data_IF_936006022967
#
_entry.id   IF_936006022967
#
_cell.length_a   1.000
_cell.length_b   1.000
_cell.length_c   1.000
_cell.angle_alpha   90.00
_cell.angle_beta   90.00
_cell.angle_gamma   90.00
#
_symmetry.space_group_name_H-M   'P 1'
#
loop_
_entity.id
_entity.type
_entity.pdbx_description
1 polymer ?
#
# COMPACT_ATOMS: atom_id res chain seq x y z
N UNK A 1 -17.61 -2.83 -14.11
CA UNK A 1 -17.60 -1.62 -13.50
C UNK A 1 -16.39 -1.66 -12.83
N UNK A 2 -15.42 -2.49 -12.63
CA UNK A 2 -14.06 -2.75 -11.80
C UNK A 2 -13.14 -1.47 -12.83
N UNK A 3 -13.39 -1.68 -14.17
CA UNK A 3 -12.21 -0.91 -15.14
C UNK A 3 -12.55 1.10 -14.82
N UNK A 4 -13.85 0.96 -14.07
CA UNK A 4 -14.12 2.69 -14.20
C UNK A 4 -13.68 3.50 -13.03
N UNK A 5 -13.39 2.56 -11.94
CA UNK A 5 -12.93 3.39 -10.83
C UNK A 5 -11.61 3.89 -10.52
N UNK A 6 -10.45 2.60 -10.97
CA UNK A 6 -9.21 2.92 -11.71
C UNK A 6 -8.63 4.19 -12.19
N UNK A 7 -9.83 4.11 -13.54
CA UNK A 7 -10.08 5.20 -14.14
C UNK A 7 -10.21 6.40 -14.06
N UNK A 8 -12.00 6.10 -12.75
CA UNK A 8 -12.11 7.70 -11.88
C UNK A 8 -10.80 8.35 -10.85
N UNK A 9 -9.82 7.48 -10.32
CA UNK A 9 -8.95 7.83 -9.54
C UNK A 9 -7.83 8.02 -10.54
N UNK A 10 -7.51 7.08 -11.62
CA UNK A 10 -5.90 7.95 -12.80
C UNK A 10 -6.46 9.62 -13.36
N UNK A 11 -8.35 9.79 -13.42
CA UNK A 11 -8.69 10.80 -13.94
C UNK A 11 -8.65 11.95 -12.99
N UNK A 12 -8.73 11.99 -11.20
CA UNK A 12 -9.47 12.35 -10.64
C UNK A 12 -7.50 13.31 -9.58
N UNK A 13 -6.57 12.66 -9.79
CA UNK A 13 -5.26 12.63 -9.26
C UNK A 13 -4.74 13.75 -9.97
N UNK A 14 -4.99 14.51 -11.62
CA UNK A 14 -5.07 15.73 -12.15
C UNK A 14 -5.38 16.99 -11.29
N UNK A 15 -6.91 16.10 -11.09
CA UNK A 15 -7.77 17.50 -10.43
C UNK A 15 -7.84 17.64 -8.98
N UNK A 16 -7.48 16.63 -8.13
CA UNK A 16 -7.25 17.21 -6.62
C UNK A 16 -5.46 17.50 -6.91
N UNK A 17 -4.91 17.59 -7.89
CA UNK A 17 -3.70 18.11 -7.79
C UNK A 17 -4.02 19.45 -7.83
N UNK A 18 -4.93 19.93 -8.94
CA UNK A 18 -5.12 21.02 -9.33
C UNK A 18 -5.83 21.87 -7.88
N UNK A 19 -6.66 21.10 -7.21
CA UNK A 19 -7.12 21.82 -6.27
C UNK A 19 -6.52 21.59 -4.93
N UNK A 20 -5.68 20.93 -4.37
CA UNK A 20 -4.47 21.72 -3.60
C UNK A 20 -3.82 22.65 -3.69
N UNK A 21 -3.20 22.89 -5.39
CA UNK A 21 -2.59 24.14 -5.54
C UNK A 21 -3.44 24.52 -5.91
N UNK A 22 -4.93 25.05 -5.85
CA UNK A 22 -5.70 26.02 -6.09
C UNK A 22 -5.90 26.91 -3.81
N UNK A 23 -5.01 25.90 -3.29
CA UNK A 23 -5.33 26.30 -1.71
C UNK A 23 -6.69 25.57 -0.72
N UNK A 24 -7.00 24.72 -1.49
CA UNK A 24 -8.97 23.42 -0.71
C UNK A 24 -8.44 23.32 0.33
N UNK A 25 -7.00 23.10 0.94
CA UNK A 25 -7.17 22.64 2.33
C UNK A 25 -7.12 23.69 3.09
N UNK A 26 -6.10 25.15 2.78
CA UNK A 26 -6.38 26.46 3.18
C UNK A 26 -7.68 26.68 3.31
N UNK A 27 -9.04 26.48 2.08
CA UNK A 27 -10.60 27.04 2.43
C UNK A 27 -11.26 26.31 3.31
N UNK A 28 -10.59 24.70 3.61
CA UNK A 28 -11.35 24.18 4.50
C UNK A 28 -11.24 24.25 5.86
N UNK A 29 -10.26 24.66 6.15
CA UNK A 29 -9.06 25.00 7.51
C UNK A 29 -9.98 26.74 8.54
N UNK A 30 -9.96 27.74 7.00
CA UNK A 30 -10.41 29.02 7.13
C UNK A 30 -11.82 29.03 6.28
N UNK A 31 -12.64 28.06 6.12
CA UNK A 31 -14.29 28.17 5.38
C UNK A 31 -14.87 28.37 7.03
N UNK A 32 -15.78 29.62 6.94
CA UNK A 32 -16.15 29.94 8.42
C UNK A 32 -17.42 28.88 8.48
N UNK A 33 -17.72 28.62 9.52
CA UNK A 33 -18.50 27.14 9.94
C UNK A 33 -20.16 27.67 10.02
N UNK A 34 -20.38 29.04 9.66
CA UNK A 34 -21.16 29.65 9.14
C UNK A 34 -22.07 28.72 7.57
N UNK A 35 -21.28 28.76 6.73
CA UNK A 35 -21.77 27.77 5.56
C UNK A 35 -21.76 26.18 5.83
N UNK A 36 -21.19 25.50 6.93
CA UNK A 36 -21.18 24.45 7.10
C UNK A 36 -22.44 23.75 8.05
N UNK A 37 -23.65 24.99 8.78
CA UNK A 37 -24.46 24.54 9.08
C UNK A 37 -25.69 23.90 7.90
N UNK A 38 -25.49 23.87 6.74
CA UNK A 38 -25.98 22.87 5.60
C UNK A 38 -25.35 21.67 5.76
N UNK A 39 -26.20 21.00 6.07
CA UNK A 39 -26.00 19.40 6.29
C UNK A 39 -25.01 18.53 5.36
N UNK A 40 -25.43 19.24 4.07
CA UNK A 40 -24.66 18.35 2.83
C UNK A 40 -23.88 18.58 2.69
N UNK A 41 -23.47 20.00 3.01
CA UNK A 41 -21.73 20.45 2.82
C UNK A 41 -20.77 19.87 3.80
N UNK A 42 -21.31 19.68 4.81
CA UNK A 42 -20.43 18.75 6.27
C UNK A 42 -20.32 17.45 5.61
N UNK A 43 -21.53 17.12 5.27
CA UNK A 43 -21.53 15.23 4.70
C UNK A 43 -20.33 14.86 3.56
N UNK A 44 -20.16 15.68 2.84
CA UNK A 44 -19.33 16.12 1.59
C UNK A 44 -18.28 16.27 1.44
N UNK A 45 -17.55 17.25 2.79
CA UNK A 45 -16.31 17.32 2.96
C UNK A 45 -15.98 16.30 4.24
N UNK A 46 -16.63 15.58 4.89
CA UNK A 46 -16.33 14.65 5.59
C UNK A 46 -15.88 13.25 4.77
N UNK A 47 -16.61 13.44 3.72
CA UNK A 47 -16.53 12.16 2.78
C UNK A 47 -15.08 12.71 2.06
N UNK A 48 -14.74 13.57 1.02
CA UNK A 48 -14.29 14.18 0.34
C UNK A 48 -12.39 14.18 1.13
N UNK A 49 -12.21 14.51 3.18
CA UNK A 49 -11.22 14.38 3.79
C UNK A 49 -10.92 13.02 3.94
N UNK A 50 -11.79 12.32 4.50
CA UNK A 50 -11.29 10.83 5.04
C UNK A 50 -11.62 9.64 4.07
N UNK A 51 -12.42 10.07 3.09
CA UNK A 51 -12.52 8.68 1.83
C UNK A 51 -11.36 9.93 0.86
N UNK A 52 -11.61 10.49 0.24
CA UNK A 52 -10.72 11.13 -0.71
C UNK A 52 -9.31 11.36 -0.99
N UNK A 53 -9.37 12.42 -0.42
CA UNK A 53 -7.73 13.33 0.03
C UNK A 53 -7.15 12.04 0.61
N UNK A 54 -7.28 11.04 1.69
CA UNK A 54 -6.95 10.34 2.48
C UNK A 54 -6.48 9.58 1.81
N UNK A 55 -7.32 8.75 0.59
CA UNK A 55 -6.71 7.60 -0.34
C UNK A 55 -6.34 8.40 -1.93
N UNK A 56 -6.26 9.52 -1.89
CA UNK A 56 -5.40 10.23 -2.37
C UNK A 56 -3.62 10.00 -2.19
N UNK A 57 -3.48 9.93 -0.78
CA UNK A 57 -2.01 9.98 -0.21
C UNK A 57 -1.17 8.51 -0.67
N UNK A 58 -1.69 7.77 -1.53
CA UNK A 58 -1.29 6.93 -1.87
C UNK A 58 -0.68 7.08 -3.61
N UNK A 59 -1.02 8.22 -4.11
CA UNK A 59 -0.28 8.51 -5.38
C UNK A 59 1.19 9.43 -5.38
N UNK A 60 1.88 9.19 -6.07
CA UNK A 60 2.58 10.31 -5.86
C UNK A 60 2.80 11.47 -6.55
N UNK A 61 2.15 11.64 -7.43
CA UNK A 61 1.83 12.69 -8.08
C UNK A 61 1.33 13.86 -6.97
N UNK A 62 0.07 13.54 -6.46
CA UNK A 62 -0.78 13.70 -5.31
C UNK A 62 -0.01 13.99 -4.58
N UNK A 63 1.13 13.47 -3.60
CA UNK A 63 1.76 13.49 -2.92
C UNK A 63 2.86 14.42 -3.32
N UNK A 64 3.06 14.66 -3.83
CA UNK A 64 4.11 15.76 -4.32
C UNK A 64 3.21 17.12 -4.38
N UNK A 65 2.45 17.55 -4.59
CA UNK A 65 1.19 18.56 -4.58
C UNK A 65 1.26 18.51 -2.99
N UNK A 66 1.08 17.91 -2.11
CA UNK A 66 0.58 17.87 -0.86
C UNK A 66 1.58 18.28 -0.07
N UNK A 67 2.89 18.12 -0.35
CA UNK A 67 3.91 18.35 0.23
C UNK A 67 4.35 19.77 0.47
N UNK A 68 3.72 20.53 -0.80
CA UNK A 68 3.83 22.15 -1.04
C UNK A 68 2.65 22.79 0.21
N UNK A 69 1.61 22.36 -0.40
CA UNK A 69 -0.19 22.78 0.32
C UNK A 69 0.01 22.20 1.69
N UNK A 70 0.73 21.83 2.30
CA UNK A 70 -0.02 20.81 4.08
C UNK A 70 0.58 22.13 4.06
N UNK A 71 1.74 22.19 4.68
CA UNK A 71 2.81 23.15 5.73
C UNK A 71 1.91 24.37 5.91
N UNK A 72 1.38 25.05 4.46
CA UNK A 72 0.35 26.31 4.60
C UNK A 72 -0.87 25.67 5.07
N UNK A 73 -1.47 24.76 5.36
CA UNK A 73 -2.65 24.83 5.67
C UNK A 73 -2.15 24.40 7.42
N UNK A 74 -1.46 23.60 7.36
CA UNK A 74 -1.12 23.45 9.20
C UNK A 74 -0.70 24.93 9.91
N UNK A 75 0.09 25.95 9.22
CA UNK A 75 0.82 26.88 9.97
C UNK A 75 -1.23 27.98 10.11
N UNK A 76 -1.95 27.62 9.61
CA UNK A 76 -3.33 28.44 9.82
C UNK A 76 -3.74 28.17 11.57
N UNK A 77 -3.91 29.20 12.45
CA UNK A 77 -4.75 28.60 13.96
C UNK A 77 -6.03 28.63 13.36
N UNK A 78 -6.43 27.05 13.39
CA UNK A 78 -7.91 26.79 12.83
C UNK A 78 -9.05 27.30 14.05
N UNK A 79 -10.20 27.88 13.38
CA UNK A 79 -11.10 28.84 14.37
C UNK A 79 -11.42 28.17 14.90
N UNK A 80 -11.86 28.36 16.54
CA UNK A 80 -13.11 27.78 17.27
C UNK A 80 -13.96 27.04 17.25
N UNK A 81 -14.48 27.62 16.32
CA UNK A 81 -16.00 27.06 14.86
C UNK A 81 -15.61 26.00 14.69
N UNK A 82 -14.63 26.00 13.61
CA UNK A 82 -14.03 24.91 12.89
C UNK A 82 -13.27 23.23 13.82
N UNK A 83 -13.19 23.35 15.30
CA UNK A 83 -12.33 22.51 16.15
C UNK A 83 -13.40 22.07 16.81
N UNK A 84 -14.88 23.07 16.71
CA UNK A 84 -15.91 22.54 17.47
C UNK A 84 -16.68 21.99 16.51
N UNK A 85 -16.62 21.59 15.33
CA UNK A 85 -17.30 20.81 14.01
C UNK A 85 -17.08 19.68 14.06
N UNK A 86 -18.16 18.70 13.38
CA UNK A 86 -17.57 17.43 12.75
C UNK A 86 -16.43 17.00 11.96
N UNK A 87 -16.19 18.06 11.62
CA UNK A 87 -14.97 17.98 10.42
C UNK A 87 -13.40 17.97 10.78
N UNK A 88 -13.63 18.09 12.27
CA UNK A 88 -12.41 18.54 13.07
C UNK A 88 -11.77 17.06 12.97
N UNK A 89 -12.11 16.70 13.60
CA UNK A 89 -11.66 14.68 13.73
C UNK A 89 -11.17 14.39 12.26
N UNK A 90 -11.53 14.35 11.52
CA UNK A 90 -11.52 14.02 10.21
C UNK A 90 -9.87 14.87 9.27
N UNK A 91 -10.36 16.04 10.03
CA UNK A 91 -9.15 16.91 9.61
C UNK A 91 -8.01 16.75 10.22
N UNK A 92 -8.29 16.37 11.13
CA UNK A 92 -6.73 15.94 12.18
C UNK A 92 -6.42 14.11 11.69
N UNK A 93 -7.38 13.38 11.25
CA UNK A 93 -7.28 12.00 11.42
C UNK A 93 -6.37 12.29 9.62
N UNK A 94 -7.09 13.38 8.91
CA UNK A 94 -5.84 13.47 7.20
C UNK A 94 -4.80 14.47 7.57
N UNK A 95 -4.72 14.90 8.23
CA UNK A 95 -3.57 15.64 8.61
C UNK A 95 -2.08 14.89 9.14
N UNK A 96 -2.48 14.11 9.96
CA UNK A 96 -2.04 12.90 10.46
C UNK A 96 -1.52 11.69 9.66
N UNK A 97 -2.20 11.40 8.85
CA UNK A 97 -1.92 10.48 7.83
C UNK A 97 -1.18 11.35 6.97
N UNK A 98 -1.59 12.11 6.34
CA UNK A 98 -0.86 12.98 5.39
C UNK A 98 0.57 13.32 5.54
N UNK A 99 1.06 13.69 6.91
CA UNK A 99 2.63 13.48 7.31
C UNK A 99 3.16 12.48 7.45
N UNK A 100 2.23 11.36 7.72
CA UNK A 100 3.23 10.30 7.89
C UNK A 100 3.24 9.80 6.20
N UNK A 101 2.50 10.03 5.31
CA UNK A 101 2.96 9.93 4.26
C UNK A 101 4.14 10.61 3.65
N UNK A 102 4.08 11.94 3.99
CA UNK A 102 5.41 13.04 3.46
C UNK A 102 6.52 12.37 3.73
N UNK A 103 6.30 11.53 5.28
CA UNK A 103 7.54 11.26 5.06
C UNK A 103 7.83 9.91 4.54
N UNK A 104 6.96 9.28 4.16
CA UNK A 104 7.63 8.22 3.38
C UNK A 104 7.61 8.66 1.86
N UNK A 105 7.19 9.93 1.43
CA UNK A 105 7.86 10.11 0.03
C UNK A 105 8.94 11.19 0.53
N UNK A 106 9.52 11.05 1.54
CA UNK A 106 10.84 11.98 1.77
C UNK A 106 12.18 10.56 1.55
N UNK A 107 11.86 9.43 1.94
CA UNK A 107 12.33 8.30 1.83
C UNK A 107 12.18 7.62 0.41
N UNK A 108 11.36 8.01 0.21
CA UNK A 108 11.09 7.29 -1.48
C UNK A 108 11.90 8.14 -2.29
N UNK A 109 11.71 9.25 -2.18
CA UNK A 109 13.05 10.60 -2.95
C UNK A 109 14.28 10.16 -2.76
N UNK A 110 14.64 10.11 -1.95
CA UNK A 110 15.88 9.43 -1.03
C UNK A 110 17.00 7.98 -1.54
N UNK A 111 15.88 6.95 -1.74
CA UNK A 111 16.36 5.97 -1.96
C UNK A 111 15.85 5.50 -3.30
N UNK A 112 15.02 5.99 -4.57
CA UNK A 112 14.17 5.23 -5.53
C UNK A 112 14.33 6.36 -6.61
N UNK A 113 14.74 7.65 -6.42
CA UNK A 113 14.49 8.91 -7.62
C UNK A 113 15.62 9.01 -8.21
N UNK A 114 17.15 8.36 -7.67
CA UNK A 114 18.29 7.76 -8.27
C UNK A 114 18.89 7.06 -8.97
N UNK A 115 18.47 5.49 -8.25
CA UNK A 115 18.65 4.09 -8.49
C UNK A 115 17.29 3.60 -9.26
N UNK A 116 17.03 2.89 -9.82
CA UNK A 116 16.64 2.08 -10.66
C UNK A 116 16.62 0.78 -11.20
N UNK A 117 16.48 -0.39 -10.84
CA UNK A 117 16.86 -1.47 -10.87
C UNK A 117 16.37 -2.35 -12.89
N UNK A 118 17.40 -3.08 -12.49
CA UNK A 118 16.87 -3.99 -14.22
C UNK A 118 15.68 -4.74 -13.76
N UNK A 119 14.91 -4.65 -14.77
CA UNK A 119 13.22 -5.90 -14.54
C UNK A 119 13.25 -6.90 -15.34
N UNK A 120 14.96 -7.40 -15.49
CA UNK A 120 14.61 -8.98 -15.04
C UNK A 120 14.96 -9.09 -13.73
N UNK A 121 13.92 -10.05 -12.99
CA UNK A 121 14.45 -10.39 -11.35
C UNK A 121 15.53 -11.33 -11.07
N UNK A 122 16.30 -11.97 -12.14
CA UNK A 122 17.32 -12.52 -12.11
C UNK A 122 18.49 -11.73 -12.06
N UNK A 123 18.37 -10.23 -12.06
CA UNK A 123 19.21 -9.38 -12.09
C UNK A 123 19.54 -8.67 -11.25
N UNK A 124 20.37 -8.73 -10.13
CA UNK A 124 20.91 -8.23 -8.54
C UNK A 124 21.09 -6.72 -8.79
N UNK A 125 21.52 -6.12 -10.71
CA UNK A 125 22.62 -4.55 -10.35
C UNK A 125 22.04 -3.94 -10.62
N UNK A 126 21.76 -3.26 -9.55
CA UNK A 126 21.51 -1.63 -9.16
C UNK A 126 21.82 -0.72 -10.24
N UNK A 127 21.38 0.28 -10.97
CA UNK A 127 21.76 1.26 -11.84
C UNK A 127 21.81 2.96 -10.57
N UNK A 128 22.71 3.67 -10.85
CA UNK A 128 22.89 5.18 -10.24
C UNK A 128 22.29 6.03 -11.07
N UNK A 129 21.93 5.93 -12.11
CA UNK A 129 21.23 6.56 -13.24
C UNK A 129 20.48 5.79 -14.57
N UNK A 130 19.46 6.35 -14.98
CA UNK A 130 18.40 5.94 -15.93
C UNK A 130 19.37 5.99 -17.03
N UNK A 131 20.04 6.32 -17.48
CA UNK A 131 20.70 6.67 -18.77
C UNK A 131 21.33 5.03 -19.16
N UNK A 132 22.01 4.37 -17.72
CA UNK A 132 22.72 2.86 -18.33
C UNK A 132 21.52 2.09 -18.54
N UNK A 133 20.19 2.24 -18.45
CA UNK A 133 19.34 1.16 -18.46
C UNK A 133 18.41 1.31 -20.15
N UNK A 134 18.19 0.62 -21.09
CA UNK A 134 17.56 0.36 -22.08
C UNK A 134 16.59 0.39 -21.46
N UNK A 135 14.95 0.86 -22.42
CA UNK A 135 13.67 0.96 -21.98
C UNK A 135 13.33 0.00 -23.39
N UNK A 136 12.29 -1.17 -22.38
CA UNK A 136 11.27 -2.02 -23.61
C UNK A 136 10.60 -0.79 -24.81
N UNK A 137 11.11 -1.04 -26.23
CA UNK A 137 10.61 -0.28 -27.30
C UNK A 137 9.27 -0.17 -26.90
N UNK A 138 8.51 -1.58 -26.48
CA UNK A 138 6.93 -2.07 -26.76
C UNK A 138 6.13 -0.88 -25.74
N UNK A 139 6.13 -1.59 -24.45
CA UNK A 139 5.14 -0.85 -23.89
C UNK A 139 6.24 0.63 -22.89
N UNK A 140 7.52 0.54 -23.27
CA UNK A 140 8.33 1.73 -22.73
C UNK A 140 8.23 1.96 -20.81
N UNK A 141 7.40 1.08 -20.34
CA UNK A 141 7.41 0.46 -19.14
C UNK A 141 8.62 0.16 -18.57
N UNK A 142 8.91 -1.41 -18.93
CA UNK A 142 10.69 -1.52 -18.41
C UNK A 142 11.72 -1.34 -18.83
N UNK A 143 12.62 -1.32 -17.89
CA UNK A 143 13.75 -1.08 -17.70
C UNK A 143 15.31 -2.23 -17.90
N UNK A 144 15.85 -2.39 -18.61
CA UNK A 144 16.79 -3.36 -18.69
C UNK A 144 18.20 -2.83 -18.77
N UNK A 145 19.24 -3.64 -18.47
CA UNK A 145 20.45 -3.24 -18.40
C UNK A 145 21.15 -3.80 -19.85
N UNK A 146 20.46 -4.64 -20.41
CA UNK A 146 20.72 -5.38 -21.52
C UNK A 146 19.84 -5.81 -22.20
N UNK A 147 19.68 -6.58 -23.49
CA UNK A 147 18.76 -7.40 -24.18
C UNK A 147 18.52 -9.07 -23.77
N UNK A 148 19.51 -9.15 -23.42
CA UNK A 148 20.05 -10.65 -22.45
C UNK A 148 18.58 -10.77 -21.36
N UNK A 149 18.86 -9.63 -20.70
CA UNK A 149 17.80 -9.05 -19.16
C UNK A 149 16.49 -8.82 -19.96
N UNK A 150 16.75 -8.41 -20.75
CA UNK A 150 14.64 -8.04 -21.53
C UNK A 150 14.43 -9.51 -22.45
N UNK A 151 15.27 -10.44 -22.70
CA UNK A 151 14.72 -11.45 -23.63
C UNK A 151 14.10 -12.76 -22.70
N UNK A 152 15.69 -12.52 -21.03
CA UNK A 152 15.00 -13.48 -19.91
C UNK A 152 13.46 -13.04 -19.17
N UNK A 153 13.30 -12.11 -19.10
CA UNK A 153 12.51 -11.04 -18.56
C UNK A 153 10.69 -11.32 -19.66
N UNK A 154 11.13 -11.60 -20.97
CA UNK A 154 9.71 -11.35 -21.89
C UNK A 154 9.57 -13.26 -21.79
N UNK A 155 10.44 -14.20 -21.31
CA UNK A 155 9.53 -15.49 -21.41
C UNK A 155 9.58 -16.09 -20.09
N UNK A 156 10.46 -15.40 -19.11
CA UNK A 156 10.25 -16.06 -17.85
C UNK A 156 9.29 -14.94 -17.07
N UNK A 157 9.09 -14.16 -17.32
CA UNK A 157 8.82 -12.97 -15.91
C UNK A 157 7.89 -12.39 -16.44
N UNK A 158 6.54 -12.72 -17.10
CA UNK A 158 5.48 -12.01 -17.39
C UNK A 158 5.17 -10.63 -18.49
N UNK A 159 6.61 -10.01 -18.54
CA UNK A 159 6.77 -9.01 -19.20
C UNK A 159 5.76 -9.38 -20.44
N UNK A 160 5.58 -10.52 -21.20
CA UNK A 160 5.17 -10.44 -22.64
C UNK A 160 3.78 -9.72 -22.05
N UNK A 161 3.04 -10.46 -21.26
CA UNK A 161 1.42 -10.46 -20.65
C UNK A 161 1.20 -8.60 -20.44
N UNK A 162 2.10 -8.32 -19.85
CA UNK A 162 2.02 -6.96 -19.03
C UNK A 162 1.71 -5.60 -20.55
N UNK A 163 3.36 -5.78 -20.84
CA UNK A 163 3.18 -5.29 -22.35
C UNK A 163 2.13 -5.61 -23.58
N UNK A 164 1.54 -6.61 -23.87
CA UNK A 164 0.80 -6.33 -24.42
C UNK A 164 -0.87 -5.92 -24.04
N UNK A 165 -0.79 -5.76 -23.01
CA UNK A 165 -1.94 -5.63 -21.84
C UNK A 165 -1.48 -3.27 -22.16
N UNK A 166 -0.37 -3.48 -21.81
CA UNK A 166 0.03 -1.89 -22.20
C UNK A 166 -0.06 -1.22 -23.04
N UNK A 167 0.09 -1.85 -24.82
CA UNK A 167 -0.36 -1.73 -26.00
C UNK A 167 -1.30 -1.52 -26.13
N UNK A 168 -2.43 -2.16 -25.67
CA UNK A 168 -3.88 -2.24 -26.12
C UNK A 168 -4.24 -1.33 -25.40
N UNK A 169 -4.01 -0.74 -24.23
CA UNK A 169 -4.85 0.16 -23.53
C UNK A 169 -4.40 1.80 -24.57
N UNK A 170 -5.27 1.79 -24.98
CA UNK A 170 -5.92 2.84 -26.24
C UNK A 170 -5.07 3.97 -25.63
N UNK A 171 -5.00 4.47 -24.33
CA UNK A 171 -4.65 5.52 -23.31
C UNK A 171 -3.07 5.47 -22.62
N UNK A 172 -2.04 4.33 -22.93
CA UNK A 172 -0.91 4.13 -22.99
C UNK A 172 -0.03 5.17 -21.60
N UNK A 173 -1.75 4.80 -20.65
CA UNK A 173 -1.56 4.97 -19.16
C UNK A 173 0.19 4.12 -19.19
N UNK A 174 1.31 5.17 -19.21
CA UNK A 174 2.81 4.64 -18.41
C UNK A 174 2.90 4.67 -17.51
N UNK A 175 2.36 3.49 -16.83
CA UNK A 175 2.15 3.15 -15.00
C UNK A 175 3.43 2.90 -14.69
N UNK A 176 4.52 2.55 -15.17
CA UNK A 176 5.55 2.65 -14.65
C UNK A 176 6.07 4.06 -14.41
N UNK A 177 5.03 4.74 -13.71
CA UNK A 177 5.29 5.91 -12.95
C UNK A 177 6.01 5.82 -11.68
N UNK A 178 6.73 7.20 -11.20
CA UNK A 178 6.94 7.21 -10.01
C UNK A 178 5.65 6.69 -9.06
N UNK A 179 4.76 6.92 -9.65
CA UNK A 179 2.85 6.48 -8.56
C UNK A 179 3.09 4.68 -8.10
N UNK A 180 3.37 4.03 -9.18
CA UNK A 180 3.53 2.54 -9.15
C UNK A 180 4.98 2.13 -7.91
N UNK A 181 5.58 3.37 -8.59
CA UNK A 181 6.86 2.41 -7.57
C UNK A 181 6.90 3.05 -5.99
N UNK A 182 6.03 4.18 -6.05
CA UNK A 182 5.95 4.93 -4.82
C UNK A 182 4.63 4.46 -3.90
N UNK A 183 3.77 3.76 -4.68
CA UNK A 183 2.96 2.59 -4.23
C UNK A 183 2.92 1.59 -3.44
N UNK A 184 4.16 0.86 -3.92
CA UNK A 184 4.79 -0.64 -3.92
C UNK A 184 5.32 0.06 -2.01
N UNK A 185 6.14 1.01 -2.81
CA UNK A 185 6.81 1.29 -1.36
C UNK A 185 5.92 1.92 -0.04
N UNK A 186 5.32 2.25 -0.46
CA UNK A 186 4.23 2.40 0.61
C UNK A 186 3.45 1.68 1.43
N UNK A 187 2.97 0.21 0.62
CA UNK A 187 2.76 -0.82 0.90
C UNK A 187 3.72 -1.48 1.79
N UNK A 188 4.83 -1.34 1.22
CA UNK A 188 5.71 -2.03 2.44
C UNK A 188 6.22 -1.81 3.22
N UNK A 189 5.95 -0.25 3.51
CA UNK A 189 6.55 0.35 4.87
C UNK A 189 5.22 0.34 5.47
N UNK A 190 4.07 0.47 5.47
CA UNK A 190 2.56 -0.12 5.91
C UNK A 190 3.07 -1.13 6.74
N UNK A 191 3.14 -2.41 5.75
CA UNK A 191 3.34 -3.70 5.76
C UNK A 191 4.54 -3.72 7.23
N UNK A 192 5.58 -3.49 7.12
CA UNK A 192 7.22 -3.32 7.95
C UNK A 192 6.80 -2.58 9.40
N UNK A 193 5.80 -1.60 9.23
CA UNK A 193 5.17 -1.16 10.61
C UNK A 193 4.63 -1.82 11.60
N UNK A 194 3.84 -2.59 10.61
CA UNK A 194 2.61 -3.40 11.28
C UNK A 194 2.99 -4.95 11.50
N UNK A 195 3.70 -5.22 10.74
CA UNK A 195 4.30 -6.50 10.56
C UNK A 195 4.43 -6.98 12.41
N UNK A 196 4.47 -6.70 13.62
CA UNK A 196 4.62 -7.24 14.45
C UNK A 196 2.88 -7.62 14.62
N UNK A 197 1.91 -6.83 14.93
CA UNK A 197 0.59 -6.86 14.38
C UNK A 197 0.03 -8.13 13.87
N UNK A 198 0.67 -8.28 12.52
CA UNK A 198 0.14 -8.80 11.37
C UNK A 198 0.92 -10.43 12.10
N UNK A 199 2.39 -10.69 12.35
CA UNK A 199 2.70 -11.75 13.33
C UNK A 199 1.38 -12.48 14.13
N UNK A 200 1.09 -11.27 14.81
CA UNK A 200 0.29 -12.04 16.29
C UNK A 200 -1.41 -12.05 15.58
N UNK A 201 -1.73 -11.69 14.36
CA UNK A 201 -2.89 -12.29 14.31
C UNK A 201 -2.69 -13.65 13.36
N UNK A 202 -1.37 -13.76 12.89
CA UNK A 202 -0.93 -15.04 11.99
C UNK A 202 -0.89 -16.45 13.64
N UNK A 203 -0.22 -15.95 14.11
CA UNK A 203 -0.56 -16.37 15.32
C UNK A 203 -1.98 -17.08 15.78
N UNK A 204 -2.51 -16.41 16.38
CA UNK A 204 -3.77 -16.33 16.77
C UNK A 204 -4.73 -17.18 16.02
N UNK A 205 -4.60 -16.87 14.27
CA UNK A 205 -5.44 -18.07 13.62
C UNK A 205 -4.47 -19.15 13.58
N UNK A 206 -3.55 -19.36 13.82
CA UNK A 206 -2.53 -20.89 14.06
C UNK A 206 -3.09 -22.00 14.99
N UNK A 207 -3.53 -20.58 16.25
CA UNK A 207 -4.10 -21.49 17.35
C UNK A 207 -5.46 -21.54 17.55
N UNK A 208 -6.18 -20.60 16.82
CA UNK A 208 -7.89 -21.23 16.72
C UNK A 208 -8.10 -22.41 15.90
N UNK A 209 -7.12 -22.39 14.67
CA UNK A 209 -7.50 -22.99 13.61
C UNK A 209 -6.70 -24.34 13.69
N UNK A 210 -5.48 -24.51 14.29
CA UNK A 210 -4.60 -25.51 13.37
C UNK A 210 -3.86 -25.20 12.28
N UNK A 211 -4.34 -24.26 11.63
CA UNK A 211 -4.33 -24.34 9.58
C UNK A 211 -2.79 -23.36 9.97
N UNK A 212 -1.95 -23.67 9.00
CA UNK A 212 -0.91 -22.94 8.96
C UNK A 212 -1.18 -22.24 7.75
N UNK A 213 -2.44 -22.60 6.60
CA UNK A 213 -2.13 -22.07 5.48
C UNK A 213 -3.10 -20.93 5.68
N UNK A 214 -2.55 -19.83 5.46
CA UNK A 214 -3.56 -18.61 5.74
C UNK A 214 -2.89 -17.33 4.74
N UNK A 215 -3.47 -16.23 4.87
CA UNK A 215 -3.41 -15.22 3.95
C UNK A 215 -3.29 -13.76 5.03
N UNK A 216 -2.32 -12.93 4.72
CA UNK A 216 -2.64 -11.24 5.35
C UNK A 216 -3.18 -10.44 4.21
N UNK A 217 -4.21 -10.01 4.23
CA UNK A 217 -4.83 -8.91 3.71
C UNK A 217 -4.44 -7.56 4.12
N UNK A 218 -3.98 -6.89 3.75
CA UNK A 218 -3.51 -5.26 4.09
C UNK A 218 -4.76 -4.77 3.39
N UNK A 219 -5.90 -4.36 4.02
CA UNK A 219 -6.88 -3.51 3.83
C UNK A 219 -7.22 -2.11 3.91
N UNK A 220 -6.76 -1.00 3.20
CA UNK A 220 -6.43 0.43 2.92
C UNK A 220 -8.20 0.93 3.21
N UNK A 221 -8.18 1.45 4.37
CA UNK A 221 -9.38 1.87 4.95
C UNK A 221 -9.16 3.63 5.30
N UNK A 222 -9.77 4.63 4.73
CA UNK A 222 -9.80 5.69 5.38
C UNK A 222 -8.68 6.14 6.13
N UNK A 223 -7.78 5.88 5.54
CA UNK A 223 -6.04 6.10 5.91
C UNK A 223 -5.40 5.11 6.48
N UNK A 224 -5.61 4.07 6.79
CA UNK A 224 -5.48 3.03 7.64
C UNK A 224 -5.44 1.99 6.75
N UNK A 225 -4.16 1.16 7.11
CA UNK A 225 -3.58 -0.13 6.73
C UNK A 225 -4.27 -0.93 7.59
N UNK A 226 -4.88 -1.74 7.49
CA UNK A 226 -5.79 -2.76 8.12
C UNK A 226 -5.42 -4.10 7.73
N UNK A 227 -4.51 -4.32 9.01
CA UNK A 227 -3.64 -5.86 8.32
C UNK A 227 -4.64 -7.05 8.82
N UNK A 228 -5.13 -7.73 7.90
CA UNK A 228 -5.81 -8.87 8.28
C UNK A 228 -5.22 -10.46 7.77
N UNK A 229 -5.51 -11.34 8.53
CA UNK A 229 -5.37 -13.09 8.60
C UNK A 229 -6.57 -13.45 7.95
N UNK A 230 -6.53 -14.46 7.44
CA UNK A 230 -7.52 -15.06 6.71
C UNK A 230 -7.55 -16.15 6.09
N UNK A 231 -7.93 -17.66 5.95
CA UNK A 231 -7.79 -18.64 5.45
C UNK A 231 -7.74 -18.74 4.00
N UNK A 232 -6.66 -19.01 3.11
CA UNK A 232 -6.47 -19.19 1.52
C UNK A 232 -7.71 -19.22 0.98
N UNK A 233 -8.59 -20.04 1.65
CA UNK A 233 -9.93 -20.97 0.70
C UNK A 233 -10.72 -19.44 0.60
N UNK A 234 -10.71 -18.75 1.43
CA UNK A 234 -11.76 -17.10 1.27
C UNK A 234 -11.47 -16.86 -0.20
N UNK A 235 -10.11 -16.69 -0.44
CA UNK A 235 -9.48 -16.26 -1.63
C UNK A 235 -9.31 -16.83 -3.02
N UNK A 236 -9.47 -18.22 -2.89
CA UNK A 236 -9.06 -19.27 -4.16
C UNK A 236 -9.80 -18.36 -5.20
N UNK A 237 -10.66 -17.62 -5.15
CA UNK A 237 -11.42 -17.52 -6.34
C UNK A 237 -11.15 -15.87 -7.06
N UNK A 238 -9.83 -15.07 -6.56
CA UNK A 238 -9.26 -13.77 -6.58
C UNK A 238 -8.08 -14.74 -7.07
N UNK A 239 -7.23 -15.55 -6.52
CA UNK A 239 -6.38 -16.35 -7.31
C UNK A 239 -6.04 -16.60 -8.59
N UNK A 240 -7.50 -17.78 -8.86
CA UNK A 240 -7.69 -17.81 -9.88
C UNK A 240 -7.58 -16.97 -11.08
N UNK A 241 -8.72 -15.58 -10.73
CA UNK A 241 -8.06 -14.53 -11.76
C UNK A 241 -6.61 -14.07 -12.29
N UNK A 242 -5.49 -14.86 -11.22
CA UNK A 242 -4.52 -13.99 -11.52
C UNK A 242 -3.13 -15.46 -12.59
N UNK A 243 -2.63 -15.06 -13.19
CA UNK A 243 -1.41 -15.37 -14.17
C UNK A 243 -0.66 -16.22 -13.12
N UNK A 244 -0.56 -15.75 -12.21
CA UNK A 244 0.98 -15.07 -11.28
C UNK A 244 1.29 -16.47 -10.23
N UNK A 245 0.10 -17.19 -9.99
CA UNK A 245 -0.08 -18.28 -9.23
C UNK A 245 0.06 -19.74 -9.40
N UNK A 246 1.17 -19.70 -9.99
CA UNK A 246 1.73 -20.99 -10.25
C UNK A 246 2.38 -21.81 -8.89
N UNK A 247 1.53 -22.56 -8.78
CA UNK A 247 2.14 -23.21 -7.82
C UNK A 247 3.40 -23.92 -7.52
N UNK A 248 4.01 -23.43 -6.43
CA UNK A 248 5.26 -23.58 -6.29
C UNK A 248 5.80 -25.60 -5.80
N UNK A 249 6.29 -26.22 -6.40
CA UNK A 249 6.21 -27.35 -5.81
C UNK A 249 6.58 -27.99 -4.34
N UNK A 250 6.88 -26.59 -3.59
CA UNK A 250 6.92 -26.41 -2.28
C UNK A 250 5.55 -25.77 -1.56
N UNK A 251 4.79 -25.89 -1.81
CA UNK A 251 3.39 -25.25 -1.74
C UNK A 251 3.07 -23.70 -0.99
N UNK A 252 2.29 -23.00 -1.22
CA UNK A 252 1.89 -22.17 -0.61
C UNK A 252 1.96 -21.70 1.13
N UNK A 253 3.25 -21.55 0.79
CA UNK A 253 3.78 -21.16 2.71
C UNK A 253 3.43 -19.54 3.41
N UNK A 254 3.13 -18.85 2.59
CA UNK A 254 2.77 -17.29 3.10
C UNK A 254 2.07 -16.60 1.98
N UNK A 255 0.78 -16.03 1.88
CA UNK A 255 0.55 -15.35 0.64
C UNK A 255 -0.23 -14.20 1.23
N UNK A 256 0.52 -12.91 1.21
CA UNK A 256 -0.37 -11.58 1.16
C UNK A 256 -0.81 -11.11 0.26
N UNK A 257 -2.38 -10.70 0.69
CA UNK A 257 -3.43 -10.16 -0.79
C UNK A 257 -3.27 -8.35 -0.51
N UNK A 258 -3.07 -7.36 -0.99
CA UNK A 258 -3.62 -6.01 -0.92
C UNK A 258 -4.57 -5.85 -1.25
N UNK A 259 -5.81 -5.38 -0.66
CA UNK A 259 -7.08 -5.08 -0.70
C UNK A 259 -7.15 -3.73 -0.38
N UNK A 260 -8.21 -3.05 -1.28
CA UNK A 260 -8.71 -1.51 -0.84
C UNK A 260 -9.97 -1.85 -0.86
N UNK A 261 -10.93 -1.30 0.49
CA UNK A 261 -12.45 -1.45 0.83
C UNK A 261 -13.28 -0.38 0.49
N UNK A 262 -12.26 1.03 0.20
CA UNK A 262 -13.34 2.63 0.41
C UNK A 262 -13.49 2.44 -1.34
N UNK A 263 -14.54 1.84 -2.20
CA UNK A 263 -15.30 1.98 -3.19
C UNK A 263 -13.90 1.21 -4.47
N UNK A 264 -14.58 0.17 -4.70
CA UNK A 264 -14.18 -0.78 -5.92
C UNK A 264 -13.07 -1.53 -5.57
N UNK A 265 -13.24 -2.71 -6.05
CA UNK A 265 -12.06 -3.78 -6.27
C UNK A 265 -11.18 -3.94 -7.43
N UNK A 266 -10.13 -2.32 -6.98
CA UNK A 266 -9.24 -2.67 -7.71
C UNK A 266 -8.60 -3.89 -7.21
N UNK A 267 -8.49 -4.82 -7.43
CA UNK A 267 -7.91 -6.27 -7.52
C UNK A 267 -6.48 -6.23 -8.07
N UNK A 268 -5.18 -5.11 -7.85
CA UNK A 268 -4.38 -5.34 -7.41
C UNK A 268 -3.98 -5.96 -6.68
N UNK A 269 -3.71 -7.42 -6.72
CA UNK A 269 -3.33 -8.76 -5.68
C UNK A 269 -1.61 -8.60 -5.78
N UNK A 270 -1.09 -7.26 -5.17
CA UNK A 270 0.42 -7.48 -4.51
C UNK A 270 0.28 -8.55 -4.02
N UNK A 271 1.67 -9.46 -4.75
CA UNK A 271 1.71 -10.72 -3.62
C UNK A 271 2.98 -10.42 -2.94
N UNK A 272 2.59 -10.32 -1.92
CA UNK A 272 4.11 -10.35 -0.56
C UNK A 272 4.81 -12.00 -0.89
N UNK A 273 5.76 -12.00 -1.06
CA UNK A 273 6.51 -12.99 -0.80
C UNK A 273 7.35 -13.35 0.77
N UNK A 274 7.31 -13.89 1.15
CA UNK A 274 7.94 -14.59 2.41
C UNK A 274 9.26 -15.07 2.24
N UNK A 275 10.21 -14.96 2.28
CA UNK A 275 11.21 -15.27 1.33
C UNK A 275 12.40 -16.52 2.44
N UNK A 276 12.09 -16.50 3.84
CA UNK A 276 12.72 -17.30 4.25
C UNK A 276 11.33 -18.19 5.57
N UNK A 277 11.11 -19.42 5.35
CA UNK A 277 10.21 -20.26 6.03
C UNK A 277 10.59 -19.92 7.40
N UNK A 278 9.87 -19.39 8.23
CA UNK A 278 10.03 -19.74 9.98
C UNK A 278 10.10 -21.00 10.03
N UNK A 279 10.71 -21.96 10.79
CA UNK A 279 10.35 -23.11 11.02
C UNK A 279 9.06 -22.89 11.89
N UNK A 280 8.11 -23.85 10.95
CA UNK A 280 6.62 -23.59 11.38
C UNK A 280 6.23 -24.40 12.91
N UNK A 281 7.11 -25.12 13.11
CA UNK A 281 6.87 -25.76 14.43
C UNK A 281 7.26 -25.38 15.62
N UNK A 282 8.12 -24.13 15.51
CA UNK A 282 8.22 -22.84 16.75
C UNK A 282 7.18 -21.99 16.42
N UNK A 283 6.36 -21.81 15.33
CA UNK A 283 5.30 -20.79 15.36
C UNK A 283 4.06 -21.43 16.17
N UNK A 284 4.18 -22.84 15.73
CA UNK A 284 2.46 -23.29 16.24
C UNK A 284 2.92 -23.57 18.09
N UNK A 285 4.06 -23.66 18.80
CA UNK A 285 4.10 -23.53 19.96
C UNK A 285 4.37 -22.33 20.50
N UNK A 286 4.86 -21.68 19.65
CA UNK A 286 4.45 -20.22 20.20
C UNK A 286 3.27 -19.40 20.43
N UNK A 287 2.18 -20.23 19.16
CA UNK A 287 0.71 -20.10 19.27
C UNK A 287 0.17 -20.34 20.13
N UNK A 288 0.64 -21.17 20.45
CA UNK A 288 -0.01 -22.18 21.86
C UNK A 288 0.07 -21.30 23.51
N UNK A 289 1.07 -20.55 23.47
CA UNK A 289 1.74 -19.59 24.78
C UNK A 289 0.92 -18.60 24.55
N UNK A 290 -0.01 -17.91 23.68
CA UNK A 290 -0.63 -17.13 23.68
C UNK A 290 -2.57 -17.11 24.10
N UNK A 291 -2.63 -16.12 24.93
CA UNK A 291 -4.02 -16.31 25.74
C UNK A 291 -5.12 -15.78 24.79
N UNK A 292 -5.94 -16.94 24.73
CA UNK A 292 -7.22 -16.61 23.56
C UNK A 292 -7.51 -15.25 23.34
N UNK A 293 -7.92 -14.70 22.46
CA UNK A 293 -8.48 -13.37 22.37
C UNK A 293 -7.15 -11.87 22.69
N UNK A 294 -5.77 -12.37 22.93
CA UNK A 294 -5.03 -11.44 23.32
C UNK A 294 -4.68 -10.52 22.38
N UNK A 295 -4.75 -9.32 22.29
CA UNK A 295 -4.22 -8.55 21.43
C UNK A 295 -2.97 -8.05 21.36
N UNK A 296 -2.30 -6.99 20.42
CA UNK A 296 -1.17 -6.65 20.61
C UNK A 296 -0.73 -5.63 21.52
N UNK A 297 -1.71 -4.71 22.14
CA UNK A 297 -1.34 -3.95 23.51
C UNK A 297 -1.54 -5.02 24.99
N UNK A 298 -2.32 -5.89 24.56
CA UNK A 298 -2.21 -7.03 25.89
C UNK A 298 -0.91 -7.50 25.93
N UNK A 299 -0.87 -8.53 24.95
CA UNK A 299 0.43 -8.86 24.89
C UNK A 299 1.77 -8.27 24.78
N UNK A 300 2.05 -6.92 24.42
CA UNK A 300 3.24 -6.42 24.78
C UNK A 300 3.43 -5.92 26.42
N UNK A 301 1.69 -5.64 26.89
CA UNK A 301 2.22 -5.49 28.40
C UNK A 301 1.87 -6.54 29.13
N UNK A 302 1.66 -7.24 29.02
CA UNK A 302 0.97 -8.85 30.06
C UNK A 302 2.37 -10.04 29.97
N UNK A 303 2.79 -9.81 28.54
CA UNK A 303 3.73 -10.93 28.75
C UNK A 303 4.97 -10.32 27.50
N UNK A 304 5.52 -9.07 28.04
CA UNK A 304 6.84 -8.63 27.20
C UNK A 304 7.96 -9.48 27.01
N UNK A 305 7.96 -10.52 27.33
CA UNK A 305 9.11 -11.30 26.46
C UNK A 305 8.69 -11.99 25.22
N UNK A 306 7.03 -12.89 25.04
CA UNK A 306 6.42 -13.16 24.23
C UNK A 306 6.64 -12.04 22.99
N UNK A 307 6.35 -10.76 23.72
CA UNK A 307 6.40 -9.63 22.58
C UNK A 307 7.19 -9.47 22.24
N UNK A 308 8.76 -9.78 22.57
CA UNK A 308 10.14 -9.61 22.27
C UNK A 308 10.60 -10.72 21.15
N UNK A 309 10.18 -12.00 21.43
CA UNK A 309 10.37 -13.04 20.75
C UNK A 309 9.71 -13.00 19.51
N UNK A 310 8.19 -12.75 19.27
CA UNK A 310 7.43 -12.34 18.36
C UNK A 310 8.23 -11.03 17.35
N UNK A 311 8.27 -10.01 18.08
CA UNK A 311 9.10 -9.06 16.96
C UNK A 311 10.55 -9.09 16.83
N UNK A 312 11.40 -10.21 17.28
CA UNK A 312 12.45 -10.92 16.57
C UNK A 312 11.79 -11.39 15.50
N UNK A 313 11.21 -12.26 15.44
CA UNK A 313 10.53 -13.69 14.43
C UNK A 313 10.26 -12.71 13.20
N UNK A 314 9.06 -11.98 13.46
CA UNK A 314 8.71 -10.51 12.57
C UNK A 314 9.97 -9.89 12.14
N UNK A 315 10.59 -9.55 12.83
CA UNK A 315 12.94 -9.03 11.91
C UNK A 315 12.96 -9.98 11.43
N UNK A 316 12.90 -11.17 11.25
CA UNK A 316 13.54 -11.92 10.47
C UNK A 316 12.72 -12.17 8.95
N UNK A 317 11.45 -12.60 8.81
CA UNK A 317 10.63 -12.15 7.74
C UNK A 317 11.23 -11.17 6.33
N UNK A 318 11.71 -12.00 5.48
CA UNK A 318 12.10 -11.04 4.22
C UNK A 318 10.64 -10.73 3.31
N UNK A 319 10.20 -9.72 2.99
CA UNK A 319 9.41 -9.64 2.52
C UNK A 319 9.05 -8.58 1.02
N UNK A 320 9.06 -9.48 0.23
CA UNK A 320 9.08 -8.72 -1.27
C UNK A 320 7.67 -8.65 -1.75
N UNK A 321 7.51 -6.93 -2.55
CA UNK A 321 6.39 -6.81 -3.33
C UNK A 321 6.78 -8.16 -4.94
N UNK A 322 5.68 -8.42 -5.35
CA UNK A 322 5.34 -8.91 -6.65
C UNK A 322 4.21 -8.21 -6.92
N UNK A 323 4.03 -8.23 -8.39
CA UNK A 323 2.97 -7.35 -9.35
C UNK A 323 2.35 -8.02 -10.50
#
# INVERSE_FOLDING_TARGET
>A
MQKLASLLYVIRAPRLKKALNAGVLHAIVTGTVSNYRALNVSTALKHFMGTILVGATRYYPFMCSLAAALPEALAIEPSRAFMDSPLWADWISFASCAQERLQFLAEFRARFISTRPCANFDCDVLYAQRTDLRRCAACQIYYYCSVECQTISWSTQAHRAICEAAQDSEHGHRLEDNNNRFYRFTILRDYQIRKPAIFLQKLAHIHRTGNTNFCVIMEFISARCIPRVAPVEEWEHILERHPYTERSATGWREMHVVRFVDEDPLEFPWLLRCGNSIQMDGLVELARQIPQGADVGQLEKLYPALFEEVQKLASMEVVEVYC
#
